data_IF_548817253054
#
_entry.id   IF_548817253054
#
_cell.length_a   1.000
_cell.length_b   1.000
_cell.length_c   1.000
_cell.angle_alpha   90.00
_cell.angle_beta   90.00
_cell.angle_gamma   90.00
#
_symmetry.space_group_name_H-M   'P 1'
#
loop_
_entity.id
_entity.type
_entity.pdbx_description
1 polymer ?
#
# COMPACT_ATOMS: atom_id res chain seq x y z
N UNK A 1 2.03 -15.14 -1.62
CA UNK A 1 0.90 -13.09 -1.41
C UNK A 1 -0.57 -13.28 -1.27
N UNK A 2 -1.63 -12.98 -1.47
CA UNK A 2 -2.94 -13.09 -1.51
C UNK A 2 -3.02 -12.12 -2.19
N UNK A 3 -3.15 -12.46 -3.53
CA UNK A 3 -4.08 -11.63 -4.72
C UNK A 3 -5.09 -10.44 -4.60
N UNK A 4 -6.20 -11.11 -3.73
CA UNK A 4 -7.16 -10.31 -3.30
C UNK A 4 -6.89 -8.91 -1.99
N UNK A 5 -5.73 -9.29 -1.09
CA UNK A 5 -5.19 -8.24 -0.93
C UNK A 5 -4.72 -7.10 -1.58
N UNK A 6 -3.69 -7.92 -2.00
CA UNK A 6 -3.15 -6.89 -3.82
C UNK A 6 -3.72 -5.86 -3.79
N UNK A 7 -5.41 -6.73 -4.63
CA UNK A 7 -6.14 -6.31 -5.51
C UNK A 7 -6.62 -5.08 -4.61
N UNK A 8 -7.33 -5.33 -3.61
CA UNK A 8 -7.66 -3.90 -2.78
C UNK A 8 -7.18 -3.15 -2.33
N UNK A 9 -5.93 -3.49 -2.43
CA UNK A 9 -5.03 -2.09 -2.17
C UNK A 9 -4.84 -1.91 -3.35
N UNK A 10 -4.14 -2.10 -4.28
CA UNK A 10 -4.17 -1.14 -5.30
C UNK A 10 -5.46 -0.55 -6.22
N UNK A 11 -6.67 -1.05 -5.78
CA UNK A 11 -7.88 -0.42 -6.05
C UNK A 11 -7.57 0.71 -5.52
N UNK A 12 -7.85 1.12 -4.11
CA UNK A 12 -7.53 1.61 -3.08
C UNK A 12 -7.16 2.78 -2.95
N UNK A 13 -5.73 2.18 -3.69
CA UNK A 13 -4.33 3.47 -4.22
C UNK A 13 -4.95 4.44 -5.31
N UNK A 14 -5.26 3.52 -6.04
CA UNK A 14 -6.21 3.85 -7.26
C UNK A 14 -7.06 5.36 -7.17
N UNK A 15 -7.98 4.87 -6.69
CA UNK A 15 -8.93 5.71 -6.27
C UNK A 15 -8.58 6.84 -5.42
N UNK A 16 -7.32 6.71 -4.59
CA UNK A 16 -7.19 7.91 -3.62
C UNK A 16 -6.13 9.06 -4.35
N UNK A 17 -5.74 8.54 -5.05
CA UNK A 17 -4.44 8.69 -5.74
C UNK A 17 -4.90 9.53 -7.54
N UNK A 18 -5.51 8.99 -7.88
CA UNK A 18 -6.25 8.90 -9.05
C UNK A 18 -5.40 8.76 -10.16
N UNK A 19 -5.21 7.97 -10.32
CA UNK A 19 -4.14 7.10 -11.25
C UNK A 19 -4.97 5.54 -11.75
N UNK A 20 -4.16 4.95 -12.64
CA UNK A 20 -5.14 3.65 -13.49
C UNK A 20 -5.14 2.54 -12.58
N UNK A 21 -5.23 2.01 -11.72
CA UNK A 21 -5.06 0.09 -10.92
C UNK A 21 -4.24 0.09 -12.02
N UNK A 22 -4.23 -0.57 -13.56
CA UNK A 22 -3.56 -1.48 -14.35
C UNK A 22 -2.09 -0.89 -14.52
N UNK A 23 -1.69 0.41 -13.96
CA UNK A 23 -0.42 0.99 -14.22
C UNK A 23 0.39 0.63 -12.94
N UNK A 24 0.02 -0.08 -11.61
CA UNK A 24 0.03 -0.68 -10.53
C UNK A 24 0.35 -1.78 -10.58
N UNK A 25 1.97 -2.08 -10.06
CA UNK A 25 2.30 -3.30 -9.73
C UNK A 25 2.56 -3.90 -8.72
N UNK A 26 2.97 -5.42 -8.27
CA UNK A 26 3.55 -5.18 -7.34
C UNK A 26 4.66 -4.61 -6.57
N UNK A 27 5.18 -5.44 -7.72
CA UNK A 27 7.26 -4.77 -7.62
C UNK A 27 7.33 -3.40 -7.79
N UNK A 28 5.90 -2.08 -8.17
CA UNK A 28 6.69 -0.52 -8.30
C UNK A 28 6.75 -0.01 -6.36
N UNK A 29 7.57 0.41 -6.55
CA UNK A 29 7.67 0.94 -5.38
C UNK A 29 6.83 2.41 -5.24
N UNK A 30 5.70 2.63 -4.13
CA UNK A 30 5.06 3.44 -3.43
C UNK A 30 5.17 4.89 -4.04
N UNK A 31 6.50 4.98 -3.20
CA UNK A 31 6.92 6.75 -3.58
C UNK A 31 7.21 6.98 -4.81
N UNK A 32 7.86 6.49 -5.68
CA UNK A 32 8.54 6.66 -6.92
C UNK A 32 7.20 6.38 -7.95
N UNK A 33 6.22 5.37 -7.84
CA UNK A 33 5.18 5.16 -8.66
C UNK A 33 4.18 6.63 -8.16
N UNK A 34 3.75 6.89 -7.11
CA UNK A 34 2.42 7.75 -6.79
C UNK A 34 3.45 9.18 -6.91
N UNK A 35 4.72 9.70 -6.66
CA UNK A 35 5.57 10.24 -6.15
C UNK A 35 4.61 11.46 -4.81
N UNK A 36 4.73 10.65 -4.30
CA UNK A 36 4.49 11.21 -2.88
C UNK A 36 5.79 11.03 -2.00
N UNK A 37 5.55 11.91 -0.89
CA UNK A 37 6.64 11.95 0.31
C UNK A 37 6.40 10.98 1.46
N UNK A 38 6.77 10.86 2.50
CA UNK A 38 6.59 10.01 3.75
C UNK A 38 5.43 10.31 4.60
N UNK A 39 5.38 11.60 4.74
CA UNK A 39 4.35 11.76 5.24
C UNK A 39 2.95 11.46 4.47
N UNK A 40 2.77 11.76 3.46
CA UNK A 40 1.77 11.39 2.82
C UNK A 40 1.78 9.94 1.91
N UNK A 41 2.87 9.09 2.69
CA UNK A 41 2.73 7.66 2.47
C UNK A 41 2.32 6.97 3.59
N UNK A 42 2.46 7.89 5.07
CA UNK A 42 2.33 7.44 6.37
C UNK A 42 0.50 7.54 6.62
N UNK A 43 -0.23 8.82 5.89
CA UNK A 43 -1.54 9.27 5.82
C UNK A 43 -2.31 7.51 5.16
N UNK A 44 -1.60 7.29 4.04
CA UNK A 44 -1.95 6.14 3.23
C UNK A 44 -1.87 5.08 4.02
N UNK A 45 -1.07 4.76 4.99
CA UNK A 45 -0.64 3.42 5.72
C UNK A 45 -1.62 3.73 6.28
N UNK A 46 -2.23 4.71 7.78
CA UNK A 46 -3.21 5.08 8.46
C UNK A 46 -4.66 4.60 7.76
N UNK A 47 -5.06 5.05 6.41
CA UNK A 47 -6.47 4.35 5.92
C UNK A 47 -6.39 2.85 5.52
N UNK A 48 -4.96 2.61 5.31
CA UNK A 48 -5.17 1.17 5.00
C UNK A 48 -5.29 0.46 6.19
N UNK A 49 -4.75 0.59 7.13
CA UNK A 49 -5.07 0.56 8.88
C UNK A 49 -6.63 0.08 8.89
N UNK A 50 -7.38 1.34 8.43
CA UNK A 50 -8.63 0.89 8.88
C UNK A 50 -9.39 0.41 7.84
N UNK A 51 -8.97 0.59 6.85
CA UNK A 51 -9.75 -0.35 5.31
C UNK A 51 -9.78 -1.98 5.62
N UNK A 52 -8.71 -2.53 6.20
CA UNK A 52 -8.23 -3.81 6.23
C UNK A 52 -8.33 -4.14 7.71
N UNK A 53 -8.45 -3.16 8.95
CA UNK A 53 -8.60 -3.55 9.91
C UNK A 53 -7.58 -4.43 10.87
N UNK A 54 -6.42 -3.80 10.16
CA UNK A 54 -5.10 -3.97 10.78
C UNK A 54 -4.11 -3.21 11.20
N UNK A 55 -3.46 -3.16 12.22
CA UNK A 55 -1.80 -2.42 12.90
C UNK A 55 -1.16 -2.78 12.08
N UNK A 56 -0.46 -1.74 11.41
CA UNK A 56 0.28 -1.84 10.64
C UNK A 56 1.92 -1.20 11.21
N UNK A 57 3.10 -1.61 11.88
CA UNK A 57 3.86 -0.58 11.74
C UNK A 57 4.52 0.42 10.97
N UNK A 58 4.72 1.63 11.09
CA UNK A 58 5.28 2.28 10.18
C UNK A 58 6.79 1.82 9.69
N UNK A 59 7.75 1.00 10.59
CA UNK A 59 9.13 0.65 9.92
C UNK A 59 8.53 -0.36 8.27
N UNK A 60 7.32 -0.67 8.33
CA UNK A 60 7.05 -1.66 7.13
C UNK A 60 7.43 -0.69 6.05
N UNK A 61 7.20 0.66 5.81
CA UNK A 61 7.60 1.39 4.34
C UNK A 61 8.81 1.17 4.59
N UNK A 62 9.93 1.67 5.65
CA UNK A 62 11.25 1.34 5.29
C UNK A 62 12.07 -0.02 4.60
N UNK A 63 10.79 -1.02 5.54
CA UNK A 63 11.46 -2.24 4.93
C UNK A 63 11.29 -2.39 3.41
N UNK A 64 10.30 -2.46 3.22
CA UNK A 64 9.56 -2.63 1.83
C UNK A 64 8.43 -1.22 1.34
N UNK A 65 8.98 -1.08 0.74
CA UNK A 65 8.11 0.63 -0.26
C UNK A 65 7.01 -0.20 -1.53
N UNK A 66 7.23 -1.37 -1.69
CA UNK A 66 6.64 -1.89 -3.08
C UNK A 66 4.92 -2.32 -2.59
N UNK A 67 3.99 -2.09 -3.36
CA UNK A 67 2.49 -2.72 -2.69
C UNK A 67 2.29 -3.74 -2.76
N UNK A 68 3.30 -4.81 -3.56
CA UNK A 68 3.52 -6.43 -2.56
C UNK A 68 3.92 -6.73 -1.44
N UNK A 69 4.82 -5.45 -1.17
CA UNK A 69 5.53 -5.65 0.65
C UNK A 69 4.32 -5.16 1.38
N UNK A 70 3.31 -4.18 0.95
CA UNK A 70 2.58 -3.76 1.85
C UNK A 70 1.15 -4.68 1.91
N UNK A 71 1.08 -5.15 0.85
CA UNK A 71 -0.07 -6.96 0.79
C UNK A 71 0.41 -7.53 1.58
N UNK A 72 2.03 -7.80 1.50
CA UNK A 72 2.25 -9.09 2.67
C UNK A 72 2.28 -8.56 3.95
N UNK A 73 2.62 -7.43 4.27
CA UNK A 73 2.41 -7.18 5.99
C UNK A 73 0.85 -6.71 6.16
N UNK A 74 0.16 -6.25 5.11
CA UNK A 74 -1.73 -6.38 5.98
C UNK A 74 -1.97 -7.61 5.72
N UNK A 75 -1.48 -8.90 4.86
CA UNK A 75 -1.85 -9.99 5.61
C UNK A 75 -0.72 -10.26 6.71
N UNK A 76 0.08 -10.28 6.96
CA UNK A 76 1.26 -10.31 8.56
C UNK A 76 0.80 -9.97 9.45
N UNK A 77 -0.39 -8.55 9.85
CA UNK A 77 -0.54 -8.08 10.87
C UNK A 77 -2.19 -8.31 10.85
N UNK A 78 -2.44 -8.83 9.84
CA UNK A 78 -4.05 -9.43 9.85
C UNK A 78 -5.01 -10.03 10.44
#
# INVERSE_FOLDING_TARGET
MNETVLNQLVQMVASRFKVDSTQLRAEDDLFEKLGIDSLQALDLLGELELQFGVEIPDYVLKESSTFGGLAEAIERYK
#
